data_IF_960633978860
#
_entry.id   IF_960633978860
#
_cell.length_a   1.000
_cell.length_b   1.000
_cell.length_c   1.000
_cell.angle_alpha   90.00
_cell.angle_beta   90.00
_cell.angle_gamma   90.00
#
_symmetry.space_group_name_H-M   'P 1'
#
loop_
_entity.id
_entity.type
_entity.pdbx_description
1 polymer ?
#
# COMPACT_ATOMS: atom_id res chain seq x y z
N UNK A 1 -16.33 81.47 -27.82
CA UNK A 1 -15.31 81.44 -26.46
C UNK A 1 -14.53 79.72 -26.44
N UNK A 2 -13.58 80.12 -27.06
CA UNK A 2 -12.81 79.00 -26.84
C UNK A 2 -12.33 78.61 -25.44
N UNK A 3 -11.95 77.53 -25.22
CA UNK A 3 -11.28 77.07 -23.47
C UNK A 3 -9.88 76.96 -24.39
N UNK A 4 -8.67 77.51 -23.54
CA UNK A 4 -7.33 77.53 -23.61
C UNK A 4 -6.94 76.19 -23.83
N UNK A 5 -6.08 75.25 -24.68
CA UNK A 5 -5.72 73.93 -24.58
C UNK A 5 -4.76 73.47 -23.32
N UNK A 6 -4.85 74.80 -22.44
CA UNK A 6 -3.57 74.51 -21.52
C UNK A 6 -4.48 74.22 -20.09
N UNK A 7 -5.70 74.39 -20.04
CA UNK A 7 -6.39 74.07 -19.02
C UNK A 7 -7.27 73.07 -18.81
N UNK A 8 -7.36 71.90 -20.06
CA UNK A 8 -7.28 70.68 -19.91
C UNK A 8 -6.16 69.63 -19.75
N UNK A 9 -4.82 70.35 -20.08
CA UNK A 9 -4.05 69.80 -19.55
C UNK A 9 -3.67 69.64 -18.47
N UNK A 10 -4.12 70.55 -17.33
CA UNK A 10 -3.99 70.84 -16.24
C UNK A 10 -5.09 69.97 -15.72
N UNK A 11 -6.40 69.96 -16.09
CA UNK A 11 -7.43 68.80 -15.26
C UNK A 11 -6.78 67.44 -15.61
N UNK A 12 -6.30 66.96 -16.76
CA UNK A 12 -5.78 65.82 -16.87
C UNK A 12 -4.43 65.34 -15.92
N UNK A 13 -4.01 66.39 -15.28
CA UNK A 13 -2.32 65.81 -14.33
C UNK A 13 -3.26 65.62 -13.31
N UNK A 14 -4.23 66.72 -12.94
CA UNK A 14 -5.16 66.35 -11.42
C UNK A 14 -5.94 65.27 -11.33
N UNK A 15 -6.58 64.52 -12.52
CA UNK A 15 -7.13 63.33 -12.80
C UNK A 15 -6.07 62.47 -12.92
N UNK A 16 -5.17 61.95 -12.98
CA UNK A 16 -4.05 60.99 -13.39
C UNK A 16 -3.44 61.43 -11.72
N UNK A 17 -3.18 62.29 -11.34
CA UNK A 17 -2.84 62.57 -9.47
C UNK A 17 -3.75 62.01 -8.66
N UNK A 18 -4.97 62.06 -9.34
CA UNK A 18 -6.17 61.27 -8.16
C UNK A 18 -6.13 60.08 -8.50
N UNK A 19 -6.44 59.15 -9.67
CA UNK A 19 -6.29 58.14 -9.80
C UNK A 19 -5.28 57.18 -9.47
N UNK A 20 -3.72 58.01 -9.41
CA UNK A 20 -2.64 57.19 -8.72
C UNK A 20 -2.67 57.03 -7.55
N UNK A 21 -3.42 58.28 -6.91
CA UNK A 21 -3.66 57.94 -5.13
C UNK A 21 -4.98 57.20 -4.95
N UNK A 22 -6.22 57.31 -5.80
CA UNK A 22 -7.01 55.88 -5.51
C UNK A 22 -6.22 54.44 -5.82
N UNK A 23 -5.18 54.56 -6.83
CA UNK A 23 -4.54 52.65 -6.99
C UNK A 23 -3.35 52.43 -5.50
N UNK A 24 -3.23 53.73 -5.24
CA UNK A 24 -2.18 53.38 -4.47
C UNK A 24 -2.70 52.59 -3.04
N UNK A 25 -4.11 53.53 -2.53
CA UNK A 25 -4.86 53.02 -1.01
C UNK A 25 -5.45 51.85 -1.64
N UNK A 26 -5.90 51.42 -2.81
CA UNK A 26 -6.44 49.60 -3.02
C UNK A 26 -5.31 48.86 -3.09
N UNK A 27 -3.94 49.32 -3.01
CA UNK A 27 -2.94 48.64 -3.14
C UNK A 27 -2.59 47.89 -1.94
N UNK A 28 -2.39 49.17 -0.79
CA UNK A 28 -2.37 48.94 0.17
C UNK A 28 -3.76 48.41 1.16
N UNK A 29 -4.79 48.57 0.86
CA UNK A 29 -5.95 47.36 1.03
C UNK A 29 -5.66 46.18 0.76
N UNK A 30 -5.32 45.87 -0.42
CA UNK A 30 -4.77 44.37 -0.83
C UNK A 30 -4.28 43.88 0.13
N UNK A 31 -3.10 44.49 0.22
CA UNK A 31 -1.62 43.91 1.48
C UNK A 31 -2.56 43.99 2.43
N UNK A 32 -2.72 44.60 2.90
CA UNK A 32 -3.21 44.84 4.45
C UNK A 32 -4.22 43.37 4.60
N UNK A 33 -5.51 43.03 4.05
CA UNK A 33 -6.31 41.77 3.76
C UNK A 33 -5.52 40.55 3.45
N UNK A 34 -4.70 40.47 2.47
CA UNK A 34 -3.82 39.44 2.19
C UNK A 34 -2.82 38.79 3.33
N UNK A 35 -2.04 40.25 3.81
CA UNK A 35 -1.46 39.62 4.97
C UNK A 35 -2.44 39.52 6.40
N UNK A 36 -3.29 39.94 6.58
CA UNK A 36 -5.11 39.35 7.75
C UNK A 36 -4.93 38.04 7.44
N UNK A 37 -5.45 37.82 6.14
CA UNK A 37 -5.05 36.32 5.59
C UNK A 37 -4.57 35.23 6.02
N UNK A 38 -3.04 36.12 5.79
CA UNK A 38 -2.06 34.73 5.76
C UNK A 38 -1.69 34.68 7.22
N UNK A 39 -2.35 35.68 8.42
CA UNK A 39 -2.17 35.42 9.94
C UNK A 39 -3.42 34.23 10.20
N UNK A 40 -4.72 34.60 9.70
CA UNK A 40 -5.71 33.81 10.06
C UNK A 40 -5.26 32.08 9.84
N UNK A 41 -4.66 31.77 8.57
CA UNK A 41 -4.60 30.67 8.17
C UNK A 41 -3.66 29.93 8.56
N UNK A 42 -2.25 30.69 9.01
CA UNK A 42 -1.30 30.47 9.72
C UNK A 42 -1.69 29.91 11.24
N UNK A 43 -2.87 30.90 12.15
CA UNK A 43 -3.20 30.28 13.22
C UNK A 43 -4.49 28.86 12.89
N UNK A 44 -5.01 28.86 12.03
CA UNK A 44 -6.08 27.38 11.40
C UNK A 44 -5.12 26.76 11.10
N UNK A 45 -4.07 26.81 10.51
CA UNK A 45 -3.33 25.62 10.43
C UNK A 45 -2.42 24.98 11.52
N UNK A 46 -1.49 26.04 12.57
CA UNK A 46 -1.68 25.80 13.95
C UNK A 46 -2.50 25.46 14.59
N UNK A 47 -3.51 25.41 14.91
CA UNK A 47 -4.60 24.82 15.84
C UNK A 47 -5.19 23.83 14.95
N UNK A 48 -5.38 23.66 14.06
CA UNK A 48 -5.33 21.66 13.26
C UNK A 48 -4.18 20.90 13.44
N UNK A 49 -2.88 21.22 13.34
CA UNK A 49 -1.71 20.80 13.79
C UNK A 49 -1.71 20.60 15.23
N UNK A 50 -1.61 21.18 15.69
CA UNK A 50 -2.34 21.19 17.51
C UNK A 50 -3.56 20.15 17.75
N UNK A 51 -4.35 19.96 17.05
CA UNK A 51 -5.84 18.87 17.22
C UNK A 51 -4.93 17.78 17.00
N UNK A 52 -4.34 17.46 15.61
CA UNK A 52 -3.96 16.54 15.38
C UNK A 52 -2.91 15.62 16.32
N UNK A 53 -1.84 16.41 16.94
CA UNK A 53 -0.81 15.98 17.34
C UNK A 53 -1.54 15.84 19.08
N UNK A 54 -2.85 16.08 19.32
CA UNK A 54 -3.05 15.30 20.36
C UNK A 54 -3.47 13.81 20.59
N UNK A 55 -4.47 13.62 19.12
CA UNK A 55 -5.28 12.45 18.80
C UNK A 55 -4.15 11.70 18.27
N UNK A 56 -3.83 11.89 17.13
CA UNK A 56 -2.37 10.77 16.21
C UNK A 56 -1.97 9.68 17.49
N UNK A 57 -0.98 10.32 18.70
CA UNK A 57 -0.13 9.41 19.71
C UNK A 57 -1.08 8.43 19.92
N UNK A 58 -2.54 8.63 20.27
CA UNK A 58 -3.71 7.88 20.78
C UNK A 58 -3.88 6.58 19.51
N UNK A 59 -4.03 7.54 18.58
CA UNK A 59 -4.56 6.73 17.41
C UNK A 59 -3.81 5.58 16.12
N UNK A 60 -2.68 5.95 16.54
CA UNK A 60 -1.59 5.25 15.46
C UNK A 60 -1.12 4.12 16.46
N UNK A 61 -1.20 3.48 17.63
CA UNK A 61 -0.98 2.18 18.46
C UNK A 61 -2.58 1.35 18.26
N UNK A 62 -3.44 2.34 18.08
CA UNK A 62 -4.91 1.25 17.59
C UNK A 62 -4.44 0.81 15.97
N UNK A 63 -4.29 1.65 14.99
CA UNK A 63 -4.70 1.42 13.81
C UNK A 63 -2.92 0.34 13.84
N UNK A 64 -2.62 -0.03 13.99
CA UNK A 64 -1.24 -0.92 13.93
C UNK A 64 -2.13 -2.31 14.50
N UNK A 65 -2.70 -2.01 15.82
CA UNK A 65 -2.82 -3.28 16.22
C UNK A 65 -4.29 -4.00 15.40
N UNK A 66 -5.05 -3.13 15.16
CA UNK A 66 -6.07 -3.59 14.40
C UNK A 66 -5.71 -3.80 12.96
N UNK A 67 -4.73 -3.36 12.15
CA UNK A 67 -3.85 -3.79 11.15
C UNK A 67 -3.51 -5.02 11.37
N UNK A 68 -2.47 -5.11 11.90
CA UNK A 68 -1.69 -6.62 12.66
C UNK A 68 -2.42 -7.63 12.82
N UNK A 69 -3.90 -7.41 13.64
CA UNK A 69 -4.77 -8.31 13.89
C UNK A 69 -5.25 -8.96 12.78
N UNK A 70 -5.94 -8.07 11.63
CA UNK A 70 -6.24 -8.29 10.85
C UNK A 70 -5.72 -9.76 9.75
N UNK A 71 -4.53 -8.94 9.31
CA UNK A 71 -3.14 -10.09 8.80
C UNK A 71 -3.24 -11.26 9.51
N UNK A 72 -3.22 -11.58 11.01
CA UNK A 72 -3.25 -12.56 11.74
C UNK A 72 -4.66 -13.42 11.74
N UNK A 73 -5.76 -12.75 11.62
CA UNK A 73 -6.66 -13.46 11.64
C UNK A 73 -6.78 -14.68 10.03
N UNK A 74 -6.29 -13.66 8.72
CA UNK A 74 -6.66 -14.06 7.57
C UNK A 74 -5.44 -15.53 8.01
N UNK A 75 -4.87 -15.67 8.62
CA UNK A 75 -3.94 -16.86 8.67
C UNK A 75 -4.22 -17.77 9.43
N UNK A 76 -5.33 -17.46 10.56
CA UNK A 76 -5.39 -18.25 11.80
C UNK A 76 -6.94 -19.00 10.83
N UNK A 77 -7.36 -18.22 10.37
CA UNK A 77 -8.56 -18.60 8.97
C UNK A 77 -8.67 -19.74 8.14
N UNK A 78 -7.52 -19.09 7.17
CA UNK A 78 -6.82 -20.05 6.62
C UNK A 78 -6.49 -21.39 7.22
N UNK A 79 -5.80 -21.70 8.07
CA UNK A 79 -5.51 -22.64 9.00
C UNK A 79 -6.72 -23.49 9.37
N UNK A 80 -7.75 -22.76 10.09
CA UNK A 80 -8.73 -23.51 10.01
C UNK A 80 -10.00 -24.44 8.88
N UNK A 81 -9.72 -23.70 8.12
CA UNK A 81 -10.28 -24.02 6.86
C UNK A 81 -9.88 -25.20 6.15
N UNK A 82 -8.28 -25.41 6.24
CA UNK A 82 -7.30 -26.13 5.87
C UNK A 82 -8.13 -27.84 6.03
N UNK A 83 -7.77 -27.65 8.17
CA UNK A 83 -7.94 -28.61 8.91
C UNK A 83 -9.48 -29.05 9.09
N UNK A 84 -10.40 -28.61 8.95
CA UNK A 84 -11.51 -28.93 8.56
C UNK A 84 -12.06 -29.40 7.08
N UNK A 85 -10.88 -28.94 5.77
CA UNK A 85 -11.37 -29.67 4.67
C UNK A 85 -10.69 -31.14 5.42
N UNK A 86 -9.11 -31.15 5.74
CA UNK A 86 -8.47 -32.62 6.02
C UNK A 86 -9.10 -33.21 7.06
N UNK A 87 -9.97 -32.89 7.94
CA UNK A 87 -11.05 -33.33 8.99
C UNK A 87 -12.31 -34.26 8.02
N UNK A 88 -12.69 -33.42 7.43
CA UNK A 88 -13.86 -34.28 6.10
C UNK A 88 -13.46 -35.27 5.20
N UNK A 89 -12.23 -35.08 4.84
CA UNK A 89 -11.53 -35.65 3.78
C UNK A 89 -11.31 -37.13 4.60
N UNK A 90 -10.70 -36.97 5.88
CA UNK A 90 -10.40 -38.21 6.58
C UNK A 90 -11.26 -39.04 6.78
N UNK A 91 -12.18 -38.68 7.54
CA UNK A 91 -13.79 -38.86 7.46
C UNK A 91 -14.17 -40.11 6.70
N UNK A 92 -14.49 -39.10 5.39
CA UNK A 92 -14.55 -39.95 4.18
C UNK A 92 -14.00 -41.13 3.78
N UNK A 93 -12.96 -40.93 3.79
CA UNK A 93 -12.09 -42.51 3.61
C UNK A 93 -11.77 -43.57 4.63
N UNK A 94 -12.19 -42.83 6.55
CA UNK A 94 -12.47 -44.04 7.38
C UNK A 94 -13.23 -45.19 6.86
N UNK A 95 -14.57 -44.47 5.86
CA UNK A 95 -15.57 -45.46 6.03
C UNK A 95 -15.22 -46.50 4.53
N UNK A 96 -14.21 -46.80 3.71
CA UNK A 96 -13.37 -47.59 2.67
C UNK A 96 -12.31 -47.18 2.25
N UNK A 97 -11.46 -46.82 3.04
CA UNK A 97 -9.91 -46.96 2.28
C UNK A 97 -8.89 -46.22 3.44
N UNK A 98 -7.65 -46.77 3.11
CA UNK A 98 -6.48 -45.86 3.58
C UNK A 98 -6.59 -44.16 2.94
N UNK A 99 -6.90 -43.53 4.37
CA UNK A 99 -6.09 -41.80 4.18
C UNK A 99 -4.62 -41.47 3.96
N UNK A 100 -4.27 -41.07 2.55
CA UNK A 100 -3.10 -40.34 2.53
C UNK A 100 -2.86 -39.11 2.49
N UNK A 101 -2.85 -38.18 3.70
CA UNK A 101 -2.67 -37.14 3.37
C UNK A 101 -2.22 -36.46 1.75
N UNK A 102 -1.01 -36.29 1.47
CA UNK A 102 -0.18 -36.18 0.40
C UNK A 102 -0.63 -36.38 -0.68
N UNK A 103 -1.72 -37.81 -0.98
CA UNK A 103 -2.36 -37.54 -2.20
C UNK A 103 -4.23 -37.47 -2.36
N UNK A 104 -4.82 -37.35 -1.43
CA UNK A 104 -5.86 -37.04 -0.86
C UNK A 104 -6.13 -35.48 -0.37
N UNK A 105 -5.55 -34.62 0.11
CA UNK A 105 -5.60 -33.27 0.08
C UNK A 105 -4.86 -32.40 -1.29
N UNK A 106 -4.47 -33.46 -2.08
CA UNK A 106 -3.50 -32.55 -3.03
C UNK A 106 -4.50 -31.61 -4.03
N UNK A 107 -5.11 -32.18 -4.46
CA UNK A 107 -6.20 -30.96 -5.58
C UNK A 107 -6.75 -29.88 -4.58
N UNK A 108 -7.34 -30.20 -3.21
CA UNK A 108 -7.46 -28.77 -2.47
C UNK A 108 -6.32 -28.29 -2.36
N UNK A 109 -5.08 -29.03 -1.93
CA UNK A 109 -3.18 -27.75 -1.67
C UNK A 109 -3.56 -26.94 -3.23
N UNK A 110 -3.79 -27.62 -3.96
CA UNK A 110 -2.96 -27.06 -5.64
C UNK A 110 -4.37 -25.71 -6.18
N UNK A 111 -5.52 -26.17 -5.72
CA UNK A 111 -6.50 -24.87 -5.48
C UNK A 111 -6.00 -23.79 -4.90
N UNK A 112 -5.74 -23.86 -3.60
CA UNK A 112 -5.05 -22.69 -2.87
C UNK A 112 -3.61 -22.57 -3.69
N UNK A 113 -3.07 -22.69 -4.04
CA UNK A 113 -1.51 -22.59 -4.60
C UNK A 113 -2.04 -22.55 -5.96
N UNK A 114 -2.58 -22.09 -6.38
CA UNK A 114 -3.22 -21.99 -8.11
C UNK A 114 -3.74 -20.34 -7.61
N UNK A 115 -4.32 -20.20 -6.75
CA UNK A 115 -5.30 -18.95 -5.97
C UNK A 115 -4.01 -17.95 -5.66
N UNK A 116 -3.18 -18.07 -4.93
CA UNK A 116 -1.86 -17.58 -4.46
C UNK A 116 -1.41 -17.11 -5.54
N UNK A 117 -1.03 -18.02 -6.64
CA UNK A 117 -0.12 -17.61 -7.73
C UNK A 117 -0.96 -16.60 -8.69
N UNK A 118 -1.97 -16.73 -8.78
CA UNK A 118 -2.61 -15.60 -9.28
C UNK A 118 -2.79 -14.68 -9.05
N UNK A 119 -2.85 -14.49 -7.89
CA UNK A 119 -2.62 -12.96 -7.34
C UNK A 119 -1.11 -12.36 -7.15
N UNK A 120 0.06 -13.54 -7.54
CA UNK A 120 1.24 -13.38 -7.72
C UNK A 120 1.57 -12.44 -9.48
N UNK A 121 1.12 -13.39 -9.95
CA UNK A 121 0.69 -13.33 -11.75
C UNK A 121 0.08 -11.46 -12.22
N UNK A 122 -0.63 -11.01 -11.51
CA UNK A 122 -1.28 -9.61 -11.26
C UNK A 122 -0.49 -8.77 -10.72
N UNK A 123 0.64 -9.37 -9.72
CA UNK A 123 1.81 -8.06 -9.09
C UNK A 123 2.72 -8.26 -10.49
N UNK A 124 2.50 -9.47 -11.12
CA UNK A 124 4.02 -9.16 -12.27
C UNK A 124 3.37 -8.19 -13.29
N UNK A 125 1.95 -8.13 -13.37
CA UNK A 125 1.45 -7.31 -14.53
C UNK A 125 1.27 -6.01 -14.02
N UNK A 126 1.48 -5.65 -12.72
CA UNK A 126 1.66 -4.65 -12.33
C UNK A 126 2.73 -3.92 -12.08
N UNK A 127 4.02 -4.69 -12.07
CA UNK A 127 5.64 -4.28 -12.33
C UNK A 127 5.51 -3.76 -13.87
N UNK A 128 5.49 -4.74 -14.36
CA UNK A 128 5.15 -4.24 -16.05
C UNK A 128 4.96 -3.46 -16.53
N UNK A 129 3.36 -2.97 -15.77
CA UNK A 129 2.62 -1.64 -16.13
C UNK A 129 3.59 -0.39 -15.59
N UNK A 130 4.20 -0.52 -14.69
CA UNK A 130 4.82 0.74 -13.64
C UNK A 130 5.24 1.84 -14.58
N UNK A 131 5.01 2.97 -14.75
CA UNK A 131 5.23 4.34 -15.46
C UNK A 131 7.19 3.97 -15.29
N UNK A 132 7.58 4.18 -16.31
CA UNK A 132 8.89 4.49 -16.59
C UNK A 132 9.21 5.96 -15.74
N UNK A 133 9.08 7.09 -15.79
CA UNK A 133 9.28 8.12 -15.18
C UNK A 133 8.85 7.64 -13.72
N UNK A 134 8.26 7.03 -12.95
CA UNK A 134 7.85 6.84 -11.70
C UNK A 134 9.34 5.76 -11.58
N UNK A 135 9.58 5.02 -11.99
CA UNK A 135 11.56 4.49 -11.90
C UNK A 135 12.54 5.09 -11.35
N UNK A 136 12.34 6.29 -12.67
CA UNK A 136 13.38 7.46 -13.15
C UNK A 136 13.71 8.57 -11.88
N UNK A 137 12.19 8.68 -10.89
CA UNK A 137 12.22 9.53 -10.39
C UNK A 137 13.01 9.24 -8.64
N UNK A 138 12.50 7.31 -8.75
CA UNK A 138 12.90 6.73 -7.31
C UNK A 138 14.30 6.07 -7.75
N UNK A 139 14.78 6.14 -8.36
CA UNK A 139 16.43 6.37 -8.47
C UNK A 139 17.18 7.27 -8.19
N UNK A 140 16.73 8.51 -8.08
CA UNK A 140 17.56 9.65 -8.16
C UNK A 140 17.53 10.21 -6.48
N UNK A 141 17.07 9.16 -5.58
CA UNK A 141 16.59 9.97 -4.22
C UNK A 141 17.65 9.45 -3.47
N UNK A 142 18.14 9.99 -2.78
CA UNK A 142 19.38 10.37 -2.15
C UNK A 142 19.07 10.07 -0.87
N UNK A 143 17.56 10.37 -0.52
CA UNK A 143 17.42 10.09 1.10
C UNK A 143 15.94 9.69 1.11
N UNK A 144 15.79 8.81 0.76
CA UNK A 144 14.59 7.81 0.43
C UNK A 144 13.81 7.51 1.80
N UNK A 145 12.47 7.67 1.89
CA UNK A 145 11.73 7.08 3.20
C UNK A 145 12.19 5.94 3.59
N UNK A 146 12.10 6.14 5.06
CA UNK A 146 12.50 4.79 5.88
C UNK A 146 11.42 3.28 5.30
N UNK A 147 10.70 3.70 5.08
CA UNK A 147 9.66 2.73 4.30
C UNK A 147 10.38 2.42 3.21
N UNK A 148 10.82 3.35 2.34
CA UNK A 148 10.76 2.79 0.78
C UNK A 148 12.15 1.89 1.00
N UNK A 149 12.87 2.01 2.01
CA UNK A 149 14.06 1.21 2.47
C UNK A 149 13.74 -0.17 2.57
N UNK A 150 13.45 -0.58 4.01
CA UNK A 150 12.74 -1.10 4.58
C UNK A 150 12.04 -2.22 3.35
N UNK A 151 11.16 -1.77 2.85
CA UNK A 151 10.29 -2.90 1.36
C UNK A 151 11.45 -3.00 0.53
N UNK A 152 12.58 -1.99 -0.04
CA UNK A 152 13.61 -2.85 -0.93
C UNK A 152 15.25 -3.74 -0.21
N UNK A 153 14.74 -3.47 0.84
CA UNK A 153 15.84 -4.49 1.64
C UNK A 153 15.38 -5.48 2.15
N UNK A 154 14.04 -5.53 2.18
CA UNK A 154 13.18 -6.82 2.43
C UNK A 154 13.22 -8.05 0.90
N UNK A 155 12.55 -7.15 -0.07
CA UNK A 155 12.57 -7.58 -1.50
C UNK A 155 14.17 -7.90 -1.76
N UNK A 156 15.31 -7.23 -1.73
CA UNK A 156 16.40 -7.97 -1.32
C UNK A 156 16.59 -9.44 -0.82
N UNK A 157 16.33 -9.64 0.34
CA UNK A 157 16.20 -10.61 1.02
C UNK A 157 15.96 -11.95 0.86
N UNK A 158 14.64 -11.64 0.36
CA UNK A 158 13.67 -12.94 -0.12
C UNK A 158 14.13 -13.42 -1.37
N UNK A 159 14.69 -12.36 -1.91
CA UNK A 159 15.38 -12.99 -3.48
C UNK A 159 16.70 -13.66 -3.46
N UNK A 160 17.20 -13.16 -1.89
CA UNK A 160 18.10 -14.22 -1.42
C UNK A 160 19.47 -13.50 -2.00
N UNK A 161 19.29 -12.17 -1.57
CA UNK A 161 20.58 -11.19 -1.79
C UNK A 161 21.41 -11.08 -0.63
N UNK A 162 22.68 -11.31 -0.67
CA UNK A 162 23.77 -11.38 0.48
C UNK A 162 23.32 -10.44 1.77
N UNK A 163 22.94 -10.09 3.25
CA UNK A 163 22.88 -9.29 4.01
C UNK A 163 23.32 -7.81 3.55
N UNK A 164 24.77 -7.93 3.15
CA UNK A 164 25.50 -6.53 3.16
C UNK A 164 25.23 -6.47 1.78
N UNK A 165 24.76 -6.86 0.76
CA UNK A 165 24.29 -6.02 -0.46
C UNK A 165 23.06 -5.62 0.01
N UNK A 166 22.21 -6.08 0.67
CA UNK A 166 20.47 -5.50 1.40
C UNK A 166 20.49 -4.10 1.97
N UNK A 167 21.41 -2.86 0.92
CA UNK A 167 21.20 -1.57 0.86
C UNK A 167 20.55 -0.98 0.23
N UNK A 168 20.10 0.25 0.28
CA UNK A 168 19.24 1.30 -0.29
C UNK A 168 20.33 1.62 -1.76
N UNK A 169 21.43 1.69 -2.11
CA UNK A 169 22.30 2.29 -3.17
C UNK A 169 22.52 0.88 -4.08
N UNK A 170 22.48 -0.37 -3.78
CA UNK A 170 22.05 -1.23 -4.18
C UNK A 170 21.08 -1.77 -5.08
N UNK A 171 19.40 -1.46 -4.34
CA UNK A 171 18.30 -1.67 -4.95
C UNK A 171 18.29 -0.55 -5.71
N UNK A 172 18.85 0.52 -6.22
CA UNK A 172 18.49 1.33 -6.98
C UNK A 172 18.73 0.57 -8.40
N UNK A 173 19.70 -0.30 -8.57
CA UNK A 173 20.05 -1.20 -9.71
C UNK A 173 18.77 -1.74 -9.82
N UNK A 174 18.03 -2.04 -9.20
CA UNK A 174 16.98 -3.01 -9.39
C UNK A 174 15.30 -1.91 -10.08
N UNK A 175 15.40 -0.56 -9.94
CA UNK A 175 14.93 0.28 -10.64
C UNK A 175 15.06 0.71 -12.03
N UNK A 176 15.99 0.07 -12.35
CA UNK A 176 16.21 0.27 -13.75
C UNK A 176 15.37 -0.45 -15.19
N UNK A 177 15.12 -0.13 -16.01
CA UNK A 177 14.04 0.00 -17.07
C UNK A 177 14.09 -2.09 -17.40
N UNK A 178 14.90 -2.36 -17.26
CA UNK A 178 15.25 -3.54 -18.30
C UNK A 178 15.26 -4.62 -16.79
N UNK A 179 15.52 -3.96 -15.85
CA UNK A 179 15.63 -5.07 -14.34
C UNK A 179 14.02 -5.23 -14.19
N UNK A 180 13.73 -3.87 -13.55
CA UNK A 180 12.29 -3.71 -13.40
C UNK A 180 11.31 -4.53 -13.98
N UNK A 181 11.34 -3.99 -15.09
CA UNK A 181 9.92 -4.81 -16.58
C UNK A 181 10.18 -6.00 -16.84
N UNK A 182 11.18 -6.23 -16.98
CA UNK A 182 11.78 -7.88 -17.69
C UNK A 182 12.56 -9.04 -17.12
N UNK A 183 13.24 -8.59 -16.23
CA UNK A 183 14.18 -9.42 -15.13
C UNK A 183 13.20 -10.01 -13.96
N UNK A 184 12.81 -8.74 -13.53
CA UNK A 184 12.10 -9.12 -12.00
C UNK A 184 10.96 -10.53 -11.70
N UNK A 185 10.01 -10.66 -12.56
CA UNK A 185 9.24 -11.39 -12.76
C UNK A 185 9.88 -12.95 -12.95
N UNK A 186 11.11 -13.01 -13.74
CA UNK A 186 11.47 -13.85 -14.26
C UNK A 186 12.86 -14.71 -12.92
N UNK A 187 13.17 -13.76 -12.73
CA UNK A 187 14.47 -14.06 -10.98
C UNK A 187 13.34 -14.66 -9.95
N UNK A 188 12.08 -13.49 -9.90
CA UNK A 188 11.31 -13.73 -8.62
C UNK A 188 10.58 -15.65 -8.84
N UNK A 189 10.13 -15.81 -10.14
CA UNK A 189 9.46 -17.37 -10.58
C UNK A 189 10.78 -18.62 -10.37
N UNK A 190 11.81 -18.19 -10.96
CA UNK A 190 13.17 -19.31 -10.44
C UNK A 190 13.44 -19.63 -8.61
N UNK A 191 13.02 -17.87 -8.11
CA UNK A 191 13.36 -18.40 -6.60
C UNK A 191 11.91 -19.46 -6.07
N UNK A 192 10.85 -19.15 -6.83
CA UNK A 192 9.53 -19.74 -6.06
C UNK A 192 9.91 -21.38 -6.61
N UNK A 193 10.62 -21.44 -7.45
CA UNK A 193 11.12 -22.88 -8.34
C UNK A 193 12.03 -24.10 -7.06
N UNK A 194 12.79 -22.99 -6.93
CA UNK A 194 13.97 -23.59 -5.88
C UNK A 194 13.76 -23.69 -4.44
N UNK A 195 12.89 -22.43 -4.09
CA UNK A 195 12.66 -22.34 -2.93
C UNK A 195 11.51 -22.88 -2.31
N UNK A 196 11.48 -23.85 -1.35
CA UNK A 196 10.14 -24.29 -0.84
C UNK A 196 9.36 -24.13 0.30
N UNK A 197 10.46 -23.59 1.25
CA UNK A 197 10.05 -22.60 2.38
C UNK A 197 11.11 -21.94 2.41
N UNK A 198 10.65 -20.14 2.51
CA UNK A 198 11.39 -19.25 3.41
C UNK A 198 11.98 -20.21 4.96
N UNK A 199 13.10 -19.27 5.23
CA UNK A 199 13.72 -19.82 6.62
C UNK A 199 12.94 -19.13 7.49
N UNK A 200 12.66 -19.48 8.96
CA UNK A 200 11.46 -18.96 9.77
C UNK A 200 12.04 -17.64 10.22
N UNK A 201 12.91 -17.14 9.94
CA UNK A 201 13.22 -15.93 10.05
C UNK A 201 13.17 -14.88 9.47
N UNK A 202 12.98 -15.46 8.05
CA UNK A 202 12.86 -14.59 6.96
C UNK A 202 11.09 -14.68 6.75
N UNK A 203 10.72 -15.54 6.68
CA UNK A 203 9.07 -15.63 6.38
C UNK A 203 8.03 -14.55 8.05
N UNK A 204 9.25 -14.61 9.21
CA UNK A 204 8.67 -14.04 10.72
C UNK A 204 8.73 -12.31 10.14
N UNK A 205 10.06 -12.00 9.51
CA UNK A 205 10.31 -11.08 8.74
C UNK A 205 9.29 -10.29 8.14
N UNK A 206 9.15 -11.69 6.99
CA UNK A 206 7.83 -10.86 6.21
C UNK A 206 6.12 -11.05 6.53
N UNK A 207 5.82 -11.57 7.39
CA UNK A 207 4.82 -11.45 8.13
C UNK A 207 4.69 -9.75 9.29
N UNK A 208 5.76 -9.77 9.57
CA UNK A 208 6.22 -8.12 10.87
C UNK A 208 5.75 -7.56 9.60
N UNK A 209 6.38 -7.16 8.64
CA UNK A 209 6.47 -6.05 7.60
C UNK A 209 4.62 -5.78 6.91
N UNK A 210 4.26 -7.18 6.68
CA UNK A 210 3.10 -7.25 6.02
C UNK A 210 1.84 -6.99 6.98
N UNK A 211 2.26 -6.87 7.95
CA UNK A 211 1.30 -6.93 9.06
C UNK A 211 1.55 -5.19 9.92
N UNK A 212 2.17 -3.85 9.49
CA UNK A 212 2.82 -3.03 10.01
C UNK A 212 1.99 -2.26 8.49
N UNK A 213 0.62 -1.23 9.36
CA UNK A 213 0.08 -0.48 8.01
C UNK A 213 1.14 0.69 7.33
N UNK A 214 1.93 0.97 7.45
CA UNK A 214 2.91 1.72 6.78
C UNK A 214 3.40 1.08 5.51
N UNK A 215 3.10 -0.23 5.82
CA UNK A 215 4.04 -1.01 4.58
C UNK A 215 2.41 -1.78 4.21
N UNK A 216 1.41 -1.06 4.43
CA UNK A 216 0.65 -1.77 3.56
C UNK A 216 0.30 -0.97 1.84
N UNK A 217 -0.08 -1.72 1.27
CA UNK A 217 0.11 -1.21 -0.19
C UNK A 217 -0.36 -0.05 -0.88
N UNK A 218 -1.22 0.38 -0.19
CA UNK A 218 -1.90 1.91 -0.63
C UNK A 218 -1.03 3.00 0.07
N UNK A 219 -0.41 2.51 1.51
CA UNK A 219 1.05 3.71 1.81
C UNK A 219 1.73 3.69 1.25
N UNK A 220 2.54 2.55 0.52
CA UNK A 220 3.41 2.45 -0.15
C UNK A 220 3.32 2.93 -1.46
N UNK A 221 2.42 2.45 -1.79
CA UNK A 221 2.20 3.72 -2.90
C UNK A 221 1.63 4.96 -3.60
N UNK A 222 1.69 5.97 -2.08
CA UNK A 222 1.75 7.65 -1.95
C UNK A 222 3.46 7.65 -1.76
N UNK A 223 4.44 7.02 -1.34
CA UNK A 223 5.41 7.16 -1.48
C UNK A 223 5.89 7.16 -2.57
N UNK A 224 5.87 5.67 -3.69
CA UNK A 224 5.95 5.61 -4.75
C UNK A 224 5.53 4.68 -5.75
N UNK A 225 4.84 4.67 -6.67
CA UNK A 225 4.02 3.46 -7.63
C UNK A 225 5.56 2.59 -7.66
N UNK A 226 6.73 2.07 -7.94
CA UNK A 226 7.34 1.13 -7.60
C UNK A 226 7.38 0.62 -6.91
N UNK A 227 7.55 1.17 -5.22
CA UNK A 227 7.29 0.89 -4.00
C UNK A 227 6.36 0.15 -4.03
N UNK A 228 4.92 0.47 -4.29
CA UNK A 228 3.65 0.57 -3.83
C UNK A 228 4.06 -1.58 -4.87
N UNK A 229 4.51 -1.61 -6.16
CA UNK A 229 4.26 -2.58 -6.51
C UNK A 229 5.59 -3.93 -5.86
N UNK A 230 6.71 -3.22 -5.43
CA UNK A 230 6.97 -4.01 -4.76
C UNK A 230 6.57 -4.78 -3.44
N UNK A 231 6.03 -3.53 -2.53
CA UNK A 231 5.20 -4.46 -1.16
C UNK A 231 3.99 -5.29 -1.33
N UNK A 232 3.07 -4.91 -2.83
CA UNK A 232 2.37 -5.63 -3.41
C UNK A 232 3.03 -7.21 -3.33
N UNK A 233 3.83 -7.25 -4.26
CA UNK A 233 4.75 -8.24 -4.09
C UNK A 233 5.02 -8.94 -2.74
N UNK A 234 5.73 -8.44 -2.11
CA UNK A 234 5.94 -8.75 -1.38
C UNK A 234 4.66 -9.55 0.09
N UNK A 235 3.81 -8.66 -0.20
CA UNK A 235 2.08 -9.24 0.47
C UNK A 235 1.72 -10.59 -0.22
N UNK A 236 2.16 -10.35 -2.02
CA UNK A 236 1.83 -11.86 -2.57
C UNK A 236 2.50 -13.09 -2.12
N UNK A 237 3.82 -12.83 -2.08
CA UNK A 237 4.95 -13.40 -1.97
C UNK A 237 4.49 -14.50 -0.60
N UNK A 238 4.62 -13.72 0.87
CA UNK A 238 3.98 -13.86 2.03
C UNK A 238 2.43 -14.99 1.94
N UNK A 239 1.87 -14.36 1.05
CA UNK A 239 0.61 -15.65 0.80
C UNK A 239 0.72 -16.98 0.20
N UNK A 240 1.45 -16.86 -0.98
CA UNK A 240 2.06 -18.00 -1.17
C UNK A 240 2.89 -18.67 -0.54
N UNK A 241 3.80 -18.51 0.34
CA UNK A 241 4.37 -19.37 1.30
C UNK A 241 3.71 -19.90 2.21
N UNK A 242 2.50 -18.81 2.88
CA UNK A 242 1.80 -19.12 3.76
C UNK A 242 0.75 -20.57 3.66
N UNK A 243 0.63 -20.83 2.03
CA UNK A 243 0.12 -21.91 1.66
C UNK A 243 0.75 -22.72 1.76
N UNK A 244 2.05 -23.02 1.47
CA UNK A 244 2.99 -24.14 1.61
C UNK A 244 3.32 -24.70 2.81
N UNK A 245 3.37 -23.55 3.95
CA UNK A 245 3.48 -23.67 5.45
C UNK A 245 2.18 -24.21 5.66
N UNK A 246 0.55 -23.90 5.07
CA UNK A 246 -0.07 -24.57 6.05
C UNK A 246 -0.88 -26.00 5.33
N UNK A 247 -0.27 -26.16 4.30
CA UNK A 247 -0.87 -27.29 3.40
C UNK A 247 0.49 -27.92 2.95
N UNK A 248 1.34 -28.05 4.55
CA UNK A 248 2.67 -29.01 4.36
C UNK A 248 2.28 -30.51 5.04
N UNK A 249 2.33 -31.35 5.00
CA UNK A 249 3.91 -31.45 3.60
C UNK A 249 2.86 -31.91 2.27
N UNK A 250 1.69 -31.65 2.16
CA UNK A 250 1.48 -31.76 0.48
C UNK A 250 2.07 -31.03 -0.53
N UNK A 251 2.05 -29.75 -0.62
CA UNK A 251 2.83 -28.96 -1.40
C UNK A 251 4.08 -28.86 -1.58
N UNK A 252 5.12 -29.54 -0.39
CA UNK A 252 6.47 -29.60 -0.51
C UNK A 252 7.10 -30.58 -1.44
N UNK A 253 8.22 -30.48 -2.32
CA UNK A 253 8.77 -31.41 -3.23
C UNK A 253 9.29 -32.66 -1.90
N UNK A 254 8.92 -33.45 -2.88
CA UNK A 254 9.36 -35.07 -2.94
C UNK A 254 11.29 -34.99 -1.90
N UNK A 255 11.40 -34.91 -1.18
CA UNK A 255 12.83 -34.69 -0.69
C UNK A 255 12.78 -35.83 0.39
N UNK A 256 14.20 -35.95 0.85
CA UNK A 256 14.18 -36.76 2.04
C UNK A 256 14.27 -35.48 3.07
N UNK A 257 14.11 -34.56 2.98
CA UNK A 257 14.06 -33.73 3.77
C UNK A 257 12.62 -33.12 3.96
N UNK A 258 11.58 -33.88 3.38
CA UNK A 258 10.23 -32.98 3.35
C UNK A 258 9.46 -33.42 4.77
N UNK A 259 10.08 -34.32 5.55
CA UNK A 259 9.52 -34.73 6.72
C UNK A 259 9.74 -33.93 7.59
N UNK A 260 11.45 -33.38 7.70
CA UNK A 260 11.80 -32.38 8.56
C UNK A 260 11.08 -30.83 7.99
N UNK A 261 10.85 -30.42 7.09
CA UNK A 261 10.36 -29.07 6.70
C UNK A 261 8.99 -29.34 7.29
N UNK A 262 8.13 -30.24 6.89
CA UNK A 262 6.97 -30.14 7.25
C UNK A 262 6.16 -29.98 9.03
N UNK A 263 7.60 -31.08 9.67
CA UNK A 263 7.08 -30.42 10.74
C UNK A 263 7.98 -29.35 11.79
N UNK A 264 9.10 -28.38 10.73
CA UNK A 264 9.39 -26.84 11.09
C UNK A 264 7.89 -26.25 10.54
N UNK A 265 7.72 -26.16 9.55
CA UNK A 265 6.16 -25.79 9.14
C UNK A 265 5.18 -25.06 10.46
N UNK A 266 4.71 -26.81 10.39
CA UNK A 266 4.06 -26.80 12.08
C UNK A 266 4.62 -25.95 13.17
N UNK A 267 5.23 -26.38 13.72
CA UNK A 267 6.16 -25.71 14.61
C UNK A 267 6.29 -24.30 14.60
N UNK A 268 6.52 -23.55 13.51
CA UNK A 268 6.34 -21.81 13.01
C UNK A 268 5.22 -21.89 13.14
N UNK A 269 4.02 -22.24 12.87
CA UNK A 269 2.78 -22.16 12.41
C UNK A 269 1.90 -22.17 14.37
N UNK A 270 1.93 -22.91 14.61
CA UNK A 270 1.57 -23.06 16.24
C UNK A 270 2.74 -21.99 17.27
N UNK A 271 3.93 -21.49 17.03
CA UNK A 271 4.20 -20.42 17.43
C UNK A 271 3.90 -18.82 17.07
N UNK A 272 3.41 -18.72 15.87
CA UNK A 272 2.78 -17.54 15.36
C UNK A 272 1.33 -17.60 15.28
N UNK A 273 0.03 -18.68 15.19
CA UNK A 273 -1.32 -18.53 15.50
C UNK A 273 -1.70 -18.89 17.55
N UNK A 274 -1.01 -20.00 17.37
CA UNK A 274 -1.27 -20.54 18.97
C UNK A 274 -0.76 -19.15 19.87
N UNK A 275 0.80 -19.38 19.76
CA UNK A 275 1.85 -18.48 20.83
C UNK A 275 2.44 -19.51 21.64
N UNK A 276 2.46 -20.76 20.94
CA UNK A 276 3.00 -22.01 21.67
C UNK A 276 4.72 -22.04 21.54
N UNK A 277 5.74 -21.99 22.55
CA UNK A 277 6.79 -21.63 22.04
C UNK A 277 7.39 -23.25 22.57
N UNK A 278 7.97 -23.50 21.10
CA UNK A 278 8.60 -24.73 21.42
C UNK A 278 10.06 -24.69 22.11
N UNK A 279 10.40 -25.66 23.16
CA UNK A 279 11.58 -25.73 23.68
C UNK A 279 12.25 -26.85 23.15
N UNK A 280 12.76 -26.54 22.17
CA UNK A 280 13.34 -27.94 21.66
C UNK A 280 14.17 -27.42 20.31
N UNK A 281 15.40 -27.25 20.61
CA UNK A 281 16.30 -26.91 19.76
C UNK A 281 16.80 -27.58 18.56
N UNK A 282 16.92 -27.36 17.54
CA UNK A 282 17.32 -27.76 16.69
C UNK A 282 18.81 -28.89 16.38
N UNK A 283 18.69 -30.05 16.23
CA UNK A 283 19.61 -31.16 16.65
C UNK A 283 20.74 -30.57 15.44
N UNK A 284 21.85 -30.35 15.74
CA UNK A 284 23.35 -30.08 15.05
C UNK A 284 23.58 -31.30 14.26
N UNK A 285 23.54 -30.66 12.64
CA UNK A 285 23.91 -31.49 11.53
C UNK A 285 25.53 -32.13 11.99
N UNK A 286 25.39 -33.15 11.26
CA UNK A 286 26.93 -34.25 11.57
C UNK A 286 27.70 -34.25 10.00
N UNK A 287 28.76 -33.29 10.15
CA UNK A 287 29.61 -33.35 8.77
C UNK A 287 30.19 -34.53 8.75
N UNK A 288 29.99 -35.71 7.90
CA UNK A 288 31.02 -36.49 7.59
C UNK A 288 31.58 -36.30 5.57
N UNK A 289 32.31 -35.90 5.23
CA UNK A 289 33.37 -36.05 4.12
C UNK A 289 33.23 -37.44 3.57
N UNK A 290 32.89 -37.95 2.81
CA UNK A 290 33.59 -39.47 2.13
C UNK A 290 34.23 -39.33 0.73
N UNK A 291 35.01 -39.57 0.13
CA UNK A 291 35.22 -39.89 -0.90
C UNK A 291 34.83 -41.38 -1.96
N UNK A 292 34.56 -41.68 -3.27
CA UNK A 292 34.24 -42.04 -4.28
C UNK A 292 34.75 -43.71 -4.20
N UNK A 293 33.52 -44.27 -5.01
CA UNK A 293 33.18 -45.24 -5.90
C UNK A 293 32.44 -45.70 -6.58
N UNK A 294 32.47 -45.73 -8.21
CA UNK A 294 31.35 -46.65 -8.97
C UNK A 294 30.92 -47.81 -8.48
N UNK A 295 30.15 -47.96 -8.76
CA UNK A 295 29.33 -49.55 -9.27
C UNK A 295 28.02 -49.18 -9.38
N UNK A 296 27.57 -49.97 -10.55
CA UNK A 296 25.70 -50.03 -11.03
C UNK A 296 25.28 -50.41 -9.67
N UNK A 297 25.40 -50.79 -8.76
CA UNK A 297 24.61 -51.45 -7.20
C UNK A 297 24.64 -49.71 -6.49
N UNK A 298 25.15 -49.03 -6.43
CA UNK A 298 24.75 -47.36 -5.81
C UNK A 298 23.63 -46.98 -6.73
N UNK A 299 22.90 -46.91 -7.81
CA UNK A 299 22.03 -46.83 -8.14
C UNK A 299 20.40 -47.64 -7.53
N UNK A 300 20.66 -48.96 -7.68
CA UNK A 300 19.81 -49.94 -6.92
C UNK A 300 19.94 -49.33 -5.68
N UNK A 301 20.64 -49.11 -4.99
CA UNK A 301 20.76 -48.63 -3.39
C UNK A 301 19.84 -47.43 -3.23
N UNK A 302 20.14 -46.28 -4.15
CA UNK A 302 19.75 -45.00 -4.00
C UNK A 302 18.19 -45.08 -4.60
N UNK A 303 17.91 -45.74 -5.42
CA UNK A 303 15.94 -45.86 -5.46
C UNK A 303 15.78 -46.56 -4.58
N UNK A 304 15.97 -47.92 -4.10
CA UNK A 304 15.34 -48.58 -2.75
C UNK A 304 15.55 -47.49 -1.69
N UNK A 305 16.36 -46.74 -1.50
CA UNK A 305 16.32 -45.55 -0.71
C UNK A 305 15.30 -44.86 -0.55
N UNK A 306 15.31 -43.98 -2.27
CA UNK A 306 14.40 -43.43 -2.47
C UNK A 306 13.05 -44.05 -2.29
N UNK A 307 12.48 -45.16 -2.37
CA UNK A 307 11.89 -46.02 -2.35
C UNK A 307 11.01 -45.65 -0.76
N UNK A 308 12.20 -46.49 -0.43
CA UNK A 308 11.61 -46.67 1.77
C UNK A 308 11.57 -45.06 1.61
N UNK A 309 12.49 -44.29 1.52
CA UNK A 309 12.19 -42.91 1.92
C UNK A 309 10.59 -42.11 1.57
N UNK A 310 10.12 -42.43 0.39
CA UNK A 310 9.10 -42.21 -0.24
C UNK A 310 7.83 -43.35 0.04
N UNK A 311 8.24 -44.23 0.48
CA UNK A 311 7.09 -45.16 1.54
C UNK A 311 6.97 -44.49 3.14
N UNK A 312 8.26 -44.20 3.49
CA UNK A 312 8.03 -43.53 4.98
C UNK A 312 7.74 -42.46 4.94
N UNK A 313 7.93 -41.06 3.63
CA UNK A 313 7.12 -40.25 3.59
C UNK A 313 5.55 -39.98 3.23
N UNK A 314 4.86 -41.30 2.66
CA UNK A 314 3.78 -41.83 2.48
C UNK A 314 3.37 -41.89 4.00
N UNK A 315 4.11 -42.66 4.25
CA UNK A 315 3.78 -43.72 5.82
C UNK A 315 4.16 -42.32 6.64
N UNK A 316 4.39 -40.95 6.69
CA UNK A 316 4.21 -39.70 7.38
C UNK A 316 3.13 -40.07 8.13
N UNK A 317 2.87 -40.05 9.28
CA UNK A 317 2.23 -40.93 10.43
C UNK A 317 0.42 -39.42 10.34
N UNK A 318 -0.29 -40.50 9.78
CA UNK A 318 -1.44 -39.41 9.65
C UNK A 318 -1.93 -38.82 10.74
N UNK A 319 -1.94 -37.70 11.07
CA UNK A 319 -2.74 -37.48 12.84
C UNK A 319 -3.77 -38.17 12.78
N UNK A 320 -4.18 -38.50 13.59
CA UNK A 320 -5.57 -38.92 14.23
C UNK A 320 -6.62 -37.68 14.10
N UNK A 321 -7.81 -38.07 13.04
CA UNK A 321 -9.04 -36.68 13.90
C UNK A 321 -9.34 -36.07 15.12
N UNK A 322 -8.56 -36.56 15.49
CA UNK A 322 -9.16 -36.10 17.23
C UNK A 322 -8.12 -34.86 17.94
N UNK A 323 -6.71 -35.31 17.29
CA UNK A 323 -5.32 -34.08 17.25
C UNK A 323 -5.87 -33.03 16.28
N UNK A 324 -6.30 -33.58 15.11
CA UNK A 324 -6.40 -32.53 14.11
C UNK A 324 -8.08 -31.69 14.49
N UNK A 325 -8.81 -31.98 15.56
CA UNK A 325 -9.86 -31.42 16.10
C UNK A 325 -9.81 -30.52 16.88
N UNK A 326 -9.00 -31.13 17.99
CA UNK A 326 -8.43 -30.27 18.94
C UNK A 326 -7.83 -28.83 18.71
N UNK A 327 -6.66 -28.99 17.71
CA UNK A 327 -6.32 -28.01 17.38
C UNK A 327 -6.89 -27.09 16.99
N UNK A 328 -8.23 -27.63 15.55
CA UNK A 328 -9.26 -26.48 15.24
C UNK A 328 -9.94 -25.85 16.21
N UNK A 329 -10.27 -26.47 17.65
CA UNK A 329 -11.00 -26.00 18.02
C UNK A 329 -9.97 -24.84 19.28
N UNK A 330 -8.58 -25.20 19.37
CA UNK A 330 -7.59 -24.36 19.81
C UNK A 330 -7.54 -22.80 19.02
N UNK A 331 -7.54 -23.31 17.66
CA UNK A 331 -7.68 -21.83 16.60
C UNK A 331 -8.75 -21.63 16.60
N UNK A 332 -9.91 -21.91 16.63
CA UNK A 332 -11.29 -21.64 16.86
C UNK A 332 -11.52 -20.49 18.11
N UNK A 333 -10.94 -20.47 19.10
CA UNK A 333 -10.90 -20.05 20.65
C UNK A 333 -9.82 -18.87 20.62
N UNK A 334 -8.99 -19.08 19.67
CA UNK A 334 -7.74 -18.27 19.59
C UNK A 334 -8.38 -16.81 18.53
N UNK A 335 -9.20 -17.49 17.23
CA UNK A 335 -9.57 -15.98 16.77
C UNK A 335 -10.75 -15.51 17.01
N UNK A 336 -11.80 -16.31 17.93
CA UNK A 336 -12.81 -15.56 18.95
C UNK A 336 -12.24 -14.52 19.75
N UNK A 337 -11.10 -15.04 20.68
CA UNK A 337 -10.40 -13.99 21.12
C UNK A 337 -10.08 -12.70 20.67
N UNK A 338 -9.12 -12.89 19.87
CA UNK A 338 -8.72 -12.09 18.38
C UNK A 338 -9.70 -10.88 18.20
N UNK A 339 -10.64 -11.61 17.48
CA UNK A 339 -11.61 -10.61 17.10
C UNK A 339 -12.30 -9.86 17.98
N UNK A 340 -12.55 -10.43 18.99
CA UNK A 340 -12.84 -9.80 20.58
C UNK A 340 -11.86 -8.75 20.97
N UNK A 341 -10.96 -8.72 20.95
CA UNK A 341 -9.72 -7.35 21.08
C UNK A 341 -9.64 -6.32 20.00
N UNK A 342 -10.16 -6.80 18.60
CA UNK A 342 -9.84 -6.10 17.64
C UNK A 342 -11.13 -4.98 17.88
N UNK A 343 -12.27 -5.71 17.77
CA UNK A 343 -13.35 -4.86 18.44
C UNK A 343 -13.16 -4.25 19.45
N UNK A 344 -13.02 -4.43 20.38
CA UNK A 344 -12.38 -3.43 21.05
C UNK A 344 -11.87 -2.47 20.87
N UNK A 345 -10.67 -2.46 20.38
CA UNK A 345 -9.79 -1.36 19.63
C UNK A 345 -10.45 -0.87 18.69
N UNK A 346 -10.77 -1.20 17.83
CA UNK A 346 -11.98 -0.43 16.74
C UNK A 346 -12.90 0.36 17.16
N UNK A 347 -13.59 -0.21 18.70
CA UNK A 347 -14.97 0.81 19.19
C UNK A 347 -13.85 2.14 19.72
N UNK A 348 -12.57 2.24 20.56
CA UNK A 348 -11.68 2.75 20.82
C UNK A 348 -11.18 3.74 19.64
N UNK A 349 -10.53 2.91 18.82
CA UNK A 349 -10.08 3.94 17.70
C UNK A 349 -11.70 5.27 16.96
N UNK A 350 -12.71 4.44 16.82
CA UNK A 350 -13.51 5.22 16.14
C UNK A 350 -14.08 6.27 16.91
N UNK A 351 -14.18 5.88 18.68
CA UNK A 351 -14.71 6.96 18.89
C UNK A 351 -13.55 8.36 19.46
N UNK A 352 -12.40 8.05 19.22
CA UNK A 352 -11.20 9.05 19.35
C UNK A 352 -11.24 9.31 17.61
N UNK A 353 -11.05 8.63 16.37
CA UNK A 353 -11.18 9.53 15.48
C UNK A 353 -12.92 10.58 15.41
N UNK A 354 -14.04 10.13 15.99
CA UNK A 354 -15.21 10.87 16.21
C UNK A 354 -14.63 12.15 17.00
N UNK A 355 -13.96 11.71 17.93
CA UNK A 355 -13.64 12.97 18.87
C UNK A 355 -12.78 13.89 17.89
N UNK A 356 -11.87 13.31 16.99
CA UNK A 356 -11.02 14.26 16.44
C UNK A 356 -11.54 14.98 15.60
N UNK A 357 -12.84 14.32 14.40
CA UNK A 357 -13.15 15.15 13.74
C UNK A 357 -13.91 16.28 14.02
N UNK A 358 -14.89 15.48 15.13
CA UNK A 358 -15.60 16.84 15.85
C UNK A 358 -14.86 18.02 16.10
N UNK A 359 -13.40 17.86 17.06
CA UNK A 359 -12.79 19.41 17.23
C UNK A 359 -11.96 19.61 15.78
N UNK A 360 -11.83 18.53 14.54
CA UNK A 360 -11.32 19.84 13.42
C UNK A 360 -12.62 20.45 12.82
N UNK A 361 -13.86 20.09 12.81
CA UNK A 361 -15.01 20.77 12.28
C UNK A 361 -14.68 22.36 13.56
N UNK A 362 -14.92 21.74 14.87
CA UNK A 362 -14.99 22.54 15.59
C UNK A 362 -14.02 24.39 15.34
N UNK A 363 -12.65 23.60 15.02
CA UNK A 363 -11.59 24.61 14.77
C UNK A 363 -11.43 25.23 13.47
N UNK A 364 -12.07 24.42 12.30
CA UNK A 364 -12.67 24.62 10.83
C UNK A 364 -13.94 26.07 11.58
N UNK A 365 -14.92 25.58 11.74
CA UNK A 365 -16.38 26.40 12.31
C UNK A 365 -15.62 27.63 12.63
N UNK A 366 -14.73 28.43 13.57
CA UNK A 366 -13.99 29.29 14.12
C UNK A 366 -13.46 29.95 13.35
N UNK A 367 -12.91 29.66 12.32
CA UNK A 367 -12.39 30.32 11.06
C UNK A 367 -13.26 30.79 10.02
N UNK A 368 -14.02 29.85 9.56
CA UNK A 368 -15.10 29.91 8.35
C UNK A 368 -15.62 31.45 8.23
N UNK A 369 -16.35 31.88 9.25
CA UNK A 369 -17.02 32.97 9.40
C UNK A 369 -15.86 34.64 9.55
N UNK A 370 -14.43 34.22 9.35
CA UNK A 370 -13.41 35.28 9.39
C UNK A 370 -12.59 35.49 8.08
N UNK A 371 -12.14 33.93 8.08
CA UNK A 371 -11.71 33.75 6.58
C UNK A 371 -12.33 33.20 5.70
N UNK A 372 -13.61 33.27 5.26
CA UNK A 372 -14.21 33.31 4.11
C UNK A 372 -14.44 34.31 3.75
N UNK A 373 -14.95 35.25 4.33
CA UNK A 373 -15.78 36.78 3.82
C UNK A 373 -14.77 37.68 3.74
N UNK A 374 -13.18 37.45 4.26
CA UNK A 374 -11.98 38.39 3.78
C UNK A 374 -11.15 37.59 2.60
N UNK A 375 -11.58 36.63 1.95
CA UNK A 375 -11.50 36.31 0.78
C UNK A 375 -12.06 36.31 -0.26
N UNK A 376 -13.08 36.54 0.30
CA UNK A 376 -13.78 37.23 -1.11
C UNK A 376 -14.18 38.50 -1.05
N UNK A 377 -13.27 39.39 0.12
CA UNK A 377 -13.23 40.68 -0.14
C UNK A 377 -12.15 41.05 -0.49
N UNK A 378 -10.34 39.98 -0.24
CA UNK A 378 -9.67 40.52 -0.95
C UNK A 378 -9.85 39.64 -2.75
N UNK A 379 -10.78 38.80 -2.79
CA UNK A 379 -10.58 38.86 -4.39
C UNK A 379 -11.37 40.10 -5.14
N UNK A 380 -13.03 40.31 -4.71
CA UNK A 380 -13.51 41.49 -5.21
C UNK A 380 -12.38 42.90 -5.21
N UNK A 381 -11.65 43.53 -4.15
CA UNK A 381 -10.63 44.28 -4.07
C UNK A 381 -9.36 43.88 -5.37
N UNK A 382 -9.14 43.14 -5.39
CA UNK A 382 -7.96 42.47 -6.23
C UNK A 382 -8.51 42.54 -7.57
N UNK A 383 -9.98 41.95 -8.02
CA UNK A 383 -10.21 42.20 -9.28
C UNK A 383 -10.34 43.59 -9.57
N UNK A 384 -11.19 44.66 -8.55
CA UNK A 384 -11.60 46.10 -8.89
C UNK A 384 -9.88 46.85 -9.36
N UNK A 385 -8.85 46.07 -8.88
CA UNK A 385 -7.23 46.76 -8.92
C UNK A 385 -6.94 46.48 -9.94
N UNK A 386 -6.99 45.33 -10.86
CA UNK A 386 -6.52 44.50 -11.99
C UNK A 386 -7.28 45.47 -12.91
N UNK A 387 -8.89 45.94 -12.49
CA UNK A 387 -9.68 46.37 -13.73
C UNK A 387 -9.18 47.57 -13.88
N UNK A 388 -8.82 48.50 -12.51
CA UNK A 388 -8.36 49.98 -12.56
C UNK A 388 -7.11 50.24 -13.51
N UNK A 389 -5.77 49.21 -12.79
CA UNK A 389 -4.94 49.07 -13.51
C UNK A 389 -4.26 48.79 -14.64
N UNK A 390 -5.09 47.61 -15.31
CA UNK A 390 -5.56 47.53 -17.26
C UNK A 390 -6.54 48.47 -17.61
N UNK A 391 -7.25 49.14 -17.15
CA UNK A 391 -8.13 50.30 -18.44
C UNK A 391 -7.18 51.10 -19.12
N UNK A 392 -6.77 50.49 -20.19
CA UNK A 392 -6.83 51.09 -21.22
C UNK A 392 -7.03 52.67 -21.81
N UNK A 393 -6.54 53.17 -21.86
CA UNK A 393 -6.59 54.87 -22.61
C UNK A 393 -7.47 54.83 -23.83
N UNK A 394 -8.33 53.98 -24.05
CA UNK A 394 -9.16 54.46 -25.84
C UNK A 394 -9.14 55.76 -26.06
N UNK A 395 -8.13 56.67 -25.92
CA UNK A 395 -7.88 57.94 -26.50
C UNK A 395 -7.09 57.31 -27.89
N UNK A 396 -7.94 56.95 -28.86
CA UNK A 396 -7.71 57.20 -30.76
C UNK A 396 -9.23 56.90 -31.13
N UNK A 397 -10.29 56.95 -30.64
CA UNK A 397 -11.36 57.19 -31.75
C UNK A 397 -11.47 58.75 -32.37
N UNK A 398 -11.04 58.19 -33.78
CA UNK A 398 -10.73 59.34 -34.62
C UNK A 398 -12.28 59.43 -34.94
N UNK A 399 -12.95 60.60 -35.26
CA UNK A 399 -14.46 60.66 -36.17
C UNK A 399 -14.70 59.86 -36.96
N UNK A 400 -15.74 59.26 -37.23
CA UNK A 400 -16.71 58.26 -38.37
C UNK A 400 -16.77 59.19 -39.36
N UNK A 401 -15.93 59.77 -40.45
CA UNK A 401 -16.79 60.45 -41.55
C UNK A 401 -18.21 59.65 -42.40
N UNK A 402 -18.59 60.15 -42.95
CA UNK A 402 -20.06 60.06 -43.27
C UNK A 402 -20.39 58.84 -44.70
N UNK A 403 -20.89 57.64 -44.22
CA UNK A 403 -21.53 57.09 -45.38
C UNK A 403 -21.97 56.38 -44.55
N UNK A 404 -23.61 57.23 -45.54
CA UNK A 404 -24.66 56.84 -46.06
C UNK A 404 -25.43 55.00 -45.27
N UNK A 405 -26.38 55.59 -44.52
CA UNK A 405 -27.16 54.86 -43.96
C UNK A 405 -28.48 54.30 -45.12
N UNK A 406 -28.35 52.93 -45.26
CA UNK A 406 -29.61 52.14 -46.24
C UNK A 406 -29.67 51.17 -45.36
N UNK A 407 -30.45 50.82 -44.60
CA UNK A 407 -31.60 49.51 -44.35
C UNK A 407 -30.91 48.40 -43.77
N UNK A 408 -31.44 48.35 -43.30
CA UNK A 408 -32.74 47.53 -42.27
C UNK A 408 -32.22 47.29 -40.95
N UNK A 409 -33.55 47.27 -39.74
CA UNK A 409 -34.16 47.17 -38.75
C UNK A 409 -35.05 45.87 -38.83
N UNK A 410 -35.22 45.25 -37.71
CA UNK A 410 -35.73 44.17 -37.38
C UNK A 410 -35.13 42.47 -37.36
N UNK A 411 -34.92 41.94 -36.67
CA UNK A 411 -36.08 41.56 -35.56
C UNK A 411 -35.03 40.57 -34.06
N UNK A 412 -35.91 41.04 -32.99
CA UNK A 412 -35.78 40.24 -31.95
C UNK A 412 -36.10 38.72 -31.67
N UNK A 413 -35.16 37.60 -30.81
CA UNK A 413 -35.33 37.38 -30.21
C UNK A 413 -36.30 35.64 -30.61
N UNK A 414 -35.53 34.40 -30.62
CA UNK A 414 -35.87 33.59 -29.30
C UNK A 414 -34.97 32.02 -29.82
N UNK A 415 -34.37 32.30 -28.88
CA UNK A 415 -33.27 30.68 -28.71
C UNK A 415 -33.70 30.31 -27.54
N UNK A 416 -35.11 29.25 -27.45
CA UNK A 416 -35.68 28.12 -26.36
C UNK A 416 -36.13 26.86 -27.75
N UNK A 417 -35.31 26.05 -28.29
CA UNK A 417 -35.45 24.27 -27.66
C UNK A 417 -36.59 23.61 -28.67
N UNK A 418 -35.75 22.93 -29.00
CA UNK A 418 -36.48 21.45 -29.30
C UNK A 418 -37.21 21.25 -30.37
N UNK A 419 -35.81 20.63 -31.34
CA UNK A 419 -36.51 18.84 -31.88
C UNK A 419 -35.87 18.37 -33.01
N UNK A 420 -35.04 17.43 -33.07
CA UNK A 420 -34.03 16.95 -34.21
C UNK A 420 -33.26 15.95 -33.27
#
# INVERSE_FOLDING_TARGET
MSARPSDGLACLHEELEQEEKDLAALEDNVEAHAAQLGYLHTEYTLNKTRVCHHYEPRLEPLRVITYAAAQKESLIAFQIEWLERKIVVQERHSQGGQFIETRDMKPAAEEYQNKARQSLLRCYEHISECPEEALHIISQYVCPPEEAIATMELVMKVRGEPPEACTWEASQVLFSYTYFHEFFATRSEALLKTCDLLSDALMTEVERFCADPHHSVSALCRISIPIGCMGEWLHSIRNYYRVKLVTAPVLLSQSADTGRMAKQAQAWLAVVTLGEVNNQAPPQQPTTAAKHAVTEDAELGALVAAYEASKENLQLSTEPVSVTAATVQKLRHRLHKLRESVRAAEEERMAIEGELQAKLAEVRGNYDETMVPLEDQLEEMTECFVQRATRKVDVAAAPPSPVTTAANIADNAAAVAAAG
#
